data_IF_214676530539
#
_entry.id   IF_214676530539
#
_cell.length_a   1.000
_cell.length_b   1.000
_cell.length_c   1.000
_cell.angle_alpha   90.00
_cell.angle_beta   90.00
_cell.angle_gamma   90.00
#
_symmetry.space_group_name_H-M   'P 1'
#
loop_
_entity.id
_entity.type
_entity.pdbx_description
1 polymer ?
#
# COMPACT_ATOMS: atom_id res chain seq x y z
N UNK A 1 -28.23 3.86 7.01
CA UNK A 1 -27.84 5.17 7.50
C UNK A 1 -26.80 5.77 7.41
N UNK A 2 -26.60 7.06 6.60
CA UNK A 2 -25.17 7.37 6.84
C UNK A 2 -24.11 7.46 7.77
N UNK A 3 -23.75 6.91 8.13
CA UNK A 3 -22.48 6.44 9.14
C UNK A 3 -21.69 7.64 9.69
N UNK A 4 -21.20 8.56 8.46
CA UNK A 4 -21.20 9.79 9.18
C UNK A 4 -22.03 11.61 9.43
N UNK A 5 -23.49 10.49 9.71
CA UNK A 5 -24.05 11.39 10.33
C UNK A 5 -24.24 11.52 11.50
N UNK A 6 -23.71 13.54 11.64
CA UNK A 6 -23.45 13.90 13.10
C UNK A 6 -24.09 13.87 13.91
N UNK A 7 -25.16 13.49 15.28
CA UNK A 7 -26.39 13.61 15.76
C UNK A 7 -26.33 14.99 16.44
N UNK A 8 -27.29 15.98 15.64
CA UNK A 8 -27.49 17.19 16.22
C UNK A 8 -26.19 18.45 15.62
N UNK A 9 -25.55 18.10 14.90
CA UNK A 9 -24.52 19.16 14.34
C UNK A 9 -25.17 19.51 12.63
N UNK A 10 -25.44 20.39 12.51
CA UNK A 10 -25.78 21.19 11.18
C UNK A 10 -23.72 21.30 10.51
N UNK A 11 -23.14 20.69 9.91
CA UNK A 11 -22.14 21.38 9.70
C UNK A 11 -22.15 22.27 8.20
N UNK A 12 -22.81 23.30 8.12
CA UNK A 12 -22.68 24.22 7.22
C UNK A 12 -21.21 24.13 6.16
N UNK A 13 -21.20 24.29 5.28
CA UNK A 13 -20.22 23.88 3.99
C UNK A 13 -20.28 24.56 3.09
N UNK A 14 -19.66 25.66 3.49
CA UNK A 14 -20.29 26.87 2.28
C UNK A 14 -19.68 26.67 1.18
N UNK A 15 -19.80 27.54 -0.33
CA UNK A 15 -19.18 27.19 -1.19
C UNK A 15 -17.43 27.83 -1.45
N UNK A 16 -16.96 28.12 -0.41
CA UNK A 16 -15.51 28.70 -0.40
C UNK A 16 -14.99 27.15 0.36
N UNK A 17 -15.33 26.38 1.22
CA UNK A 17 -15.26 25.44 1.81
C UNK A 17 -15.24 24.57 0.88
N UNK A 18 -16.13 24.28 0.02
CA UNK A 18 -16.18 23.01 -0.85
C UNK A 18 -15.24 23.53 -1.94
N UNK A 19 -14.53 24.63 -2.67
CA UNK A 19 -14.03 25.43 -2.81
C UNK A 19 -12.42 24.59 -3.12
N UNK A 20 -12.62 24.95 -1.79
CA UNK A 20 -10.90 24.07 -0.86
C UNK A 20 -10.88 22.73 -0.96
N UNK A 21 -11.77 21.95 -0.76
CA UNK A 21 -11.68 20.85 -0.38
C UNK A 21 -12.14 20.04 -2.22
N UNK A 22 -12.16 20.87 -3.15
CA UNK A 22 -12.12 20.62 -3.95
C UNK A 22 -10.81 21.09 -5.58
N UNK A 23 -9.75 21.53 -4.21
CA UNK A 23 -8.85 22.38 -5.12
C UNK A 23 -7.74 21.34 -4.69
N UNK A 24 -7.36 20.46 -5.84
CA UNK A 24 -6.22 19.44 -6.51
C UNK A 24 -5.03 20.08 -6.09
N UNK A 25 -4.45 21.08 -6.14
CA UNK A 25 -2.90 21.89 -5.48
C UNK A 25 -3.07 21.66 -4.27
N UNK A 26 -4.11 21.93 -3.67
CA UNK A 26 -4.34 22.24 -1.77
C UNK A 26 -4.26 20.86 -1.65
N UNK A 27 -5.06 20.03 -2.08
CA UNK A 27 -5.33 18.41 -1.38
C UNK A 27 -3.95 18.05 -2.08
N UNK A 28 -3.10 17.59 -2.50
CA UNK A 28 -1.69 17.42 -3.03
C UNK A 28 -0.67 18.01 -2.06
N UNK A 29 -0.47 19.21 -1.91
CA UNK A 29 0.60 19.65 -1.00
C UNK A 29 -0.13 18.98 0.53
N UNK A 30 -0.96 19.37 0.87
CA UNK A 30 -1.80 18.60 2.29
C UNK A 30 -1.27 17.20 2.38
N UNK A 31 -1.38 16.32 1.72
CA UNK A 31 -1.34 14.78 1.23
C UNK A 31 0.50 14.79 1.21
N UNK A 32 1.36 15.60 0.86
CA UNK A 32 2.95 15.83 1.10
C UNK A 32 3.41 16.27 2.10
N UNK A 33 2.85 17.23 2.93
CA UNK A 33 3.23 17.51 4.28
C UNK A 33 2.91 16.11 5.16
N UNK A 34 2.49 14.78 5.18
CA UNK A 34 2.59 13.93 5.66
C UNK A 34 1.90 13.80 6.86
N UNK A 35 1.79 15.11 7.59
CA UNK A 35 0.76 15.36 8.59
C UNK A 35 -0.89 15.58 8.79
N UNK A 36 -1.34 15.22 7.97
CA UNK A 36 -2.28 15.46 7.79
C UNK A 36 -3.40 14.53 7.16
N UNK A 37 -3.00 13.21 7.03
CA UNK A 37 -3.63 11.86 5.98
C UNK A 37 -5.05 11.54 6.76
N UNK A 38 -4.98 11.73 8.44
CA UNK A 38 -6.22 10.92 8.85
C UNK A 38 -7.78 12.04 8.76
N UNK A 39 -6.77 13.30 8.97
CA UNK A 39 -8.25 14.38 9.13
C UNK A 39 -9.06 14.07 7.64
N UNK A 40 -7.70 14.64 6.08
CA UNK A 40 -8.32 14.22 5.29
C UNK A 40 -8.76 12.96 4.71
N UNK A 41 -8.46 12.05 4.52
CA UNK A 41 -9.29 10.91 4.86
C UNK A 41 -10.18 10.89 5.17
N UNK A 42 -10.84 11.46 6.58
CA UNK A 42 -12.06 11.72 7.15
C UNK A 42 -12.81 12.49 5.96
N UNK A 43 -12.65 13.92 6.07
CA UNK A 43 -13.07 14.62 5.25
C UNK A 43 -13.71 14.19 3.93
N UNK A 44 -12.55 13.76 2.98
CA UNK A 44 -12.63 12.94 1.73
C UNK A 44 -13.64 12.18 1.69
N UNK A 45 -13.97 10.76 2.60
CA UNK A 45 -15.11 9.92 2.94
C UNK A 45 -16.16 10.48 3.56
N UNK A 46 -16.14 11.31 4.04
CA UNK A 46 -17.71 12.34 4.24
C UNK A 46 -18.16 12.43 3.07
N UNK A 47 -17.70 13.26 2.34
CA UNK A 47 -17.82 14.35 1.54
C UNK A 47 -18.39 13.36 0.15
N UNK A 48 -17.90 12.21 0.26
CA UNK A 48 -17.82 11.07 -1.23
C UNK A 48 -19.38 9.81 -0.75
N UNK A 49 -19.88 9.83 0.47
CA UNK A 49 -20.55 9.10 0.59
C UNK A 49 -22.10 9.45 -0.08
N UNK A 50 -22.09 8.45 -1.28
CA UNK A 50 -23.55 8.45 -2.16
C UNK A 50 -23.37 9.72 -3.18
N UNK A 51 -22.19 10.52 -3.02
CA UNK A 51 -21.67 11.34 -4.40
C UNK A 51 -20.82 11.12 -5.62
N UNK A 52 -21.76 11.02 -6.53
CA UNK A 52 -20.66 10.70 -7.36
C UNK A 52 -19.38 11.98 -8.36
N UNK A 53 -20.16 12.79 -8.45
CA UNK A 53 -18.93 13.80 -8.61
C UNK A 53 -17.85 14.08 -7.71
N UNK A 54 -18.13 13.80 -6.46
CA UNK A 54 -16.37 14.32 -5.83
C UNK A 54 -15.61 12.03 -5.89
N UNK A 55 -17.01 11.34 -5.56
CA UNK A 55 -15.97 10.41 -5.58
C UNK A 55 -14.95 10.36 -6.66
N UNK A 56 -15.79 10.40 -8.08
CA UNK A 56 -14.44 10.72 -9.74
C UNK A 56 -13.80 11.87 -9.06
N UNK A 57 -13.70 13.21 -8.66
CA UNK A 57 -12.39 13.92 -8.12
C UNK A 57 -11.83 13.51 -7.10
N UNK A 58 -11.88 12.61 -6.46
CA UNK A 58 -11.14 12.46 -5.37
C UNK A 58 -10.27 10.93 -6.40
N UNK A 59 -11.20 9.76 -6.31
CA UNK A 59 -10.25 8.59 -7.32
C UNK A 59 -9.51 9.34 -7.86
N UNK A 60 -9.38 10.72 -8.80
CA UNK A 60 -7.98 11.22 -9.96
C UNK A 60 -7.25 11.93 -8.87
N UNK A 61 -7.62 12.25 -7.82
CA UNK A 61 -6.56 13.03 -6.78
C UNK A 61 -5.58 11.96 -6.53
N UNK A 62 -6.42 11.04 -5.63
CA UNK A 62 -5.53 9.67 -5.02
C UNK A 62 -4.50 9.16 -6.11
N UNK A 63 -5.12 8.31 -7.06
CA UNK A 63 -4.23 8.02 -8.38
C UNK A 63 -3.11 9.27 -9.25
N UNK A 64 -3.75 10.38 -9.25
CA UNK A 64 -2.32 10.87 -9.28
C UNK A 64 -1.42 10.95 -8.32
N UNK A 65 -1.49 11.38 -7.08
CA UNK A 65 -1.01 11.66 -5.61
C UNK A 65 0.34 10.18 -5.56
N UNK A 66 -0.55 8.91 -6.00
CA UNK A 66 0.26 7.85 -5.87
C UNK A 66 1.44 7.43 -7.32
N UNK A 67 0.93 7.90 -8.06
CA UNK A 67 1.58 7.85 -9.20
C UNK A 67 3.27 8.83 -9.29
N UNK A 68 2.72 10.10 -8.81
CA UNK A 68 3.53 10.72 -8.29
C UNK A 68 4.52 11.03 -7.28
N UNK A 69 4.04 10.21 -6.37
CA UNK A 69 4.68 10.26 -5.01
C UNK A 69 6.26 9.67 -4.88
N UNK A 70 6.81 10.43 -3.90
CA UNK A 70 8.14 9.30 -3.77
C UNK A 70 7.75 8.55 -2.58
N UNK A 71 8.66 7.63 -2.18
CA UNK A 71 8.97 6.13 -1.82
C UNK A 71 8.43 6.18 -0.58
N UNK A 72 9.14 7.94 -0.01
CA UNK A 72 8.71 8.20 1.72
C UNK A 72 6.86 8.63 1.99
N UNK A 73 6.13 8.88 1.02
CA UNK A 73 4.98 9.77 0.48
C UNK A 73 3.88 8.62 0.05
N UNK A 74 4.54 7.02 -0.03
CA UNK A 74 3.49 6.34 -0.65
C UNK A 74 2.83 5.78 0.56
N UNK A 75 2.84 5.26 1.71
CA UNK A 75 2.08 5.13 2.80
C UNK A 75 1.20 6.12 3.65
N UNK A 76 1.48 7.41 3.37
CA UNK A 76 0.59 8.68 3.59
C UNK A 76 -0.78 8.36 2.73
N UNK A 77 -0.65 8.44 0.93
CA UNK A 77 -1.70 8.20 0.53
C UNK A 77 -2.36 7.30 0.37
N UNK A 78 -2.08 6.08 1.15
CA UNK A 78 -2.67 4.80 1.47
C UNK A 78 -3.65 4.61 2.72
N UNK A 79 -3.22 5.28 3.66
CA UNK A 79 -4.02 5.95 4.86
C UNK A 79 -5.08 6.65 4.19
N UNK A 80 -5.11 7.73 3.14
CA UNK A 80 -6.48 8.25 2.39
C UNK A 80 -6.93 7.27 1.73
N UNK A 81 -6.53 6.23 0.76
CA UNK A 81 -6.75 5.39 -0.43
C UNK A 81 -7.52 3.90 0.18
N UNK A 82 -7.07 3.67 1.35
CA UNK A 82 -7.84 1.97 2.42
C UNK A 82 -9.44 2.63 2.64
N UNK A 83 -9.69 3.62 3.66
CA UNK A 83 -10.68 4.06 4.01
C UNK A 83 -11.87 4.72 2.45
N UNK A 84 -11.30 5.35 2.11
CA UNK A 84 -12.09 5.87 0.94
C UNK A 84 -12.81 4.55 0.06
N UNK A 85 -11.88 3.23 -0.13
CA UNK A 85 -12.22 2.18 -1.02
C UNK A 85 -12.95 1.72 -0.01
N UNK A 86 -13.22 1.54 1.40
CA UNK A 86 -13.77 1.06 2.83
C UNK A 86 -14.99 1.75 2.54
N UNK A 87 -15.60 2.82 1.67
CA UNK A 87 -16.89 3.16 2.25
C UNK A 87 -18.10 2.44 1.74
N UNK A 88 -18.97 2.07 2.72
CA UNK A 88 -19.84 1.08 2.32
C UNK A 88 -21.25 2.03 1.86
N UNK A 89 -21.01 2.62 0.64
CA UNK A 89 -22.21 3.34 -0.26
C UNK A 89 -22.28 2.00 -1.69
N UNK A 90 -23.00 2.99 -2.96
CA UNK A 90 -23.45 2.16 -3.68
C UNK A 90 -22.51 2.39 -5.00
N UNK A 91 -21.31 3.17 -4.03
CA UNK A 91 -20.33 3.49 -5.46
C UNK A 91 -19.33 2.54 -4.92
N UNK A 92 -18.90 1.92 -3.86
CA UNK A 92 -17.72 1.26 -3.32
C UNK A 92 -17.57 0.51 -4.59
N UNK A 93 -17.83 -0.87 -5.20
CA UNK A 93 -17.23 -1.28 -6.17
C UNK A 93 -16.52 -0.78 -7.38
N UNK A 94 -16.92 0.53 -7.70
CA UNK A 94 -16.50 1.50 -8.66
C UNK A 94 -14.86 1.86 -8.02
N UNK A 95 -15.24 2.79 -6.92
CA UNK A 95 -14.11 2.98 -6.35
C UNK A 95 -12.78 1.70 -6.01
N UNK A 96 -13.32 0.42 -6.07
CA UNK A 96 -12.30 -0.43 -5.93
C UNK A 96 -11.82 -0.53 -6.98
N UNK A 97 -12.70 -0.94 -8.29
CA UNK A 97 -12.39 -0.90 -9.55
C UNK A 97 -11.41 0.10 -10.43
N UNK A 98 -11.89 1.35 -10.08
CA UNK A 98 -10.47 2.70 -10.86
C UNK A 98 -9.59 2.43 -9.95
N UNK A 99 -9.70 2.32 -8.61
CA UNK A 99 -8.29 2.67 -7.87
C UNK A 99 -6.87 1.59 -7.61
N UNK A 100 -7.83 0.60 -7.73
CA UNK A 100 -7.06 -1.10 -7.48
C UNK A 100 -6.04 -1.05 -9.14
N UNK A 101 -7.11 -1.05 -10.06
CA UNK A 101 -6.65 -1.08 -11.25
C UNK A 101 -5.28 0.20 -11.44
N UNK A 102 -5.67 0.73 -10.95
CA UNK A 102 -4.33 2.25 -10.92
C UNK A 102 -3.30 1.77 -10.39
N UNK A 103 -3.41 1.05 -9.29
CA UNK A 103 -2.20 0.52 -8.72
C UNK A 103 -1.61 -0.57 -8.96
N UNK A 104 -2.55 -1.19 -9.82
CA UNK A 104 -1.35 -2.49 -10.15
C UNK A 104 -0.61 -1.63 -11.81
N UNK A 105 -1.53 -1.02 -12.48
CA UNK A 105 -0.71 -0.21 -13.13
C UNK A 105 0.39 0.70 -13.14
N UNK A 106 0.20 1.14 -11.90
CA UNK A 106 1.40 1.62 -11.61
C UNK A 106 2.55 1.08 -11.13
N UNK A 107 2.51 -0.20 -10.33
CA UNK A 107 3.34 -1.21 -9.72
C UNK A 107 3.77 -1.86 -11.16
N UNK A 108 3.02 -2.31 -11.85
CA UNK A 108 4.47 -2.64 -13.70
C UNK A 108 4.77 -1.60 -14.07
N UNK A 109 4.48 -0.21 -14.12
CA UNK A 109 5.27 1.26 -14.15
C UNK A 109 6.47 1.07 -13.50
N UNK A 110 6.70 0.86 -12.72
CA UNK A 110 7.70 1.48 -11.39
C UNK A 110 8.35 0.25 -11.05
N UNK A 111 8.23 -1.04 -11.80
CA UNK A 111 8.83 -2.37 -11.31
C UNK A 111 10.08 -2.68 -11.67
N UNK A 112 10.65 -1.38 -12.18
CA UNK A 112 12.31 -1.34 -11.93
C UNK A 112 13.00 -0.68 -11.00
N UNK A 113 12.05 -0.09 -10.19
CA UNK A 113 12.65 0.80 -8.93
C UNK A 113 12.39 -0.08 -7.56
N UNK A 114 13.24 -1.15 -7.61
CA UNK A 114 12.95 -1.93 -6.28
C UNK A 114 12.39 -1.47 -4.83
N UNK A 115 13.12 -0.35 -4.06
CA UNK A 115 12.73 0.48 -2.97
C UNK A 115 11.42 0.74 -3.30
N UNK A 116 10.96 1.73 -4.25
CA UNK A 116 9.49 2.13 -4.24
C UNK A 116 8.74 0.92 -4.67
N UNK A 117 8.94 0.17 -5.63
CA UNK A 117 8.04 -0.95 -6.06
C UNK A 117 7.53 -1.52 -4.36
N UNK A 118 8.97 -1.94 -4.08
CA UNK A 118 7.99 -3.03 -2.59
C UNK A 118 7.25 -2.14 -1.30
N UNK A 119 7.76 -0.99 -1.57
CA UNK A 119 6.76 -0.21 -0.80
C UNK A 119 5.48 -0.08 -1.50
N UNK A 120 5.13 0.00 -2.86
CA UNK A 120 3.94 0.48 -3.01
C UNK A 120 3.09 -1.44 -2.85
N UNK A 121 3.92 -2.27 -3.13
CA UNK A 121 3.50 -3.88 -3.10
C UNK A 121 2.87 -3.59 -1.52
N UNK A 122 3.68 -3.50 -0.44
CA UNK A 122 3.25 -3.68 0.57
C UNK A 122 2.04 -2.91 1.27
N UNK A 123 1.76 -1.43 0.86
CA UNK A 123 0.84 -0.29 1.36
C UNK A 123 -0.54 -1.29 0.07
N UNK A 124 -0.46 -1.61 -0.88
CA UNK A 124 -1.65 -2.54 -1.95
C UNK A 124 -2.15 -3.92 -1.25
N UNK A 125 -0.96 -4.45 -0.52
CA UNK A 125 -1.34 -5.62 0.35
C UNK A 125 -1.59 -5.68 1.49
N UNK A 126 -1.33 -4.34 2.25
CA UNK A 126 -2.25 -4.31 3.66
C UNK A 126 -3.73 -3.97 3.25
N UNK A 127 -3.96 -3.11 2.54
CA UNK A 127 -5.41 -2.99 1.92
C UNK A 127 -6.17 -3.81 1.93
N UNK A 128 -5.66 -5.12 0.92
CA UNK A 128 -6.00 -6.29 0.13
C UNK A 128 -6.23 -7.62 1.49
N UNK A 129 -5.40 -7.37 2.66
CA UNK A 129 -5.38 -8.08 3.93
C UNK A 129 -7.23 -7.59 4.69
N UNK A 130 -6.50 -6.25 4.82
CA UNK A 130 -7.98 -5.60 5.56
C UNK A 130 -9.13 -5.25 5.23
N UNK A 131 -9.66 -5.16 3.77
CA UNK A 131 -10.44 -4.93 2.99
C UNK A 131 -10.91 -6.37 2.11
N UNK A 132 -12.03 -6.65 3.04
CA UNK A 132 -12.92 -8.01 2.02
C UNK A 132 -13.23 -7.89 1.05
N UNK A 133 -13.92 -6.81 0.14
CA UNK A 133 -14.25 -6.55 -1.11
C UNK A 133 -12.95 -6.20 -1.82
N UNK A 134 -12.12 -5.32 -1.09
CA UNK A 134 -10.58 -5.03 -2.00
C UNK A 134 -10.11 -6.75 -2.60
N UNK A 135 -10.29 -7.54 -0.99
CA UNK A 135 -10.02 -8.76 -1.37
C UNK A 135 -10.22 -9.73 -2.80
N UNK A 136 -11.94 -9.41 -2.51
CA UNK A 136 -12.61 -10.29 -3.70
C UNK A 136 -11.95 -10.32 -5.39
N UNK A 137 -12.14 -8.58 -5.29
CA UNK A 137 -11.55 -7.87 -6.43
C UNK A 137 -10.19 -8.80 -7.03
N UNK A 138 -9.15 -8.22 -6.27
CA UNK A 138 -7.69 -9.01 -6.47
C UNK A 138 -7.69 -10.09 -6.70
N UNK A 139 -8.63 -10.91 -5.98
CA UNK A 139 -8.38 -12.38 -5.72
C UNK A 139 -9.13 -12.40 -7.34
N UNK A 140 -10.31 -12.25 -7.76
CA UNK A 140 -10.60 -11.94 -9.23
C UNK A 140 -10.00 -11.73 -10.19
N UNK A 141 -8.84 -10.47 -9.73
CA UNK A 141 -7.75 -10.51 -10.93
C UNK A 141 -6.98 -10.73 -11.07
N UNK A 142 -6.47 -11.74 -10.48
CA UNK A 142 -5.07 -12.33 -10.07
C UNK A 142 -4.45 -12.37 -11.24
N UNK A 143 -4.45 -12.53 -12.30
CA UNK A 143 -4.19 -12.49 -13.59
C UNK A 143 -2.89 -11.07 -13.85
N UNK A 144 -3.55 -10.20 -13.51
CA UNK A 144 -2.79 -8.66 -13.45
C UNK A 144 -1.49 -8.51 -12.75
N UNK A 145 -1.52 -9.31 -11.83
CA UNK A 145 -0.52 -9.48 -10.61
C UNK A 145 0.14 -10.03 -9.96
N UNK A 146 -0.12 -11.12 -10.70
CA UNK A 146 1.02 -12.59 -10.60
C UNK A 146 2.53 -13.03 -10.97
N UNK A 147 2.63 -11.77 -11.92
CA UNK A 147 4.05 -11.04 -11.74
C UNK A 147 4.63 -10.82 -10.52
N UNK A 148 3.64 -9.85 -9.27
CA UNK A 148 3.74 -9.31 -8.40
C UNK A 148 4.89 -10.59 -7.38
N UNK A 149 4.26 -11.95 -7.33
CA UNK A 149 4.85 -12.80 -6.30
C UNK A 149 6.23 -13.28 -7.13
N UNK A 150 6.40 -13.75 -8.47
CA UNK A 150 7.87 -13.84 -9.00
C UNK A 150 8.87 -12.74 -8.58
N UNK A 151 8.07 -10.88 -8.51
CA UNK A 151 9.09 -10.32 -8.38
C UNK A 151 9.49 -10.31 -7.33
N UNK A 152 9.18 -10.50 -6.22
CA UNK A 152 9.32 -10.83 -4.83
C UNK A 152 9.94 -11.92 -4.49
N UNK A 153 10.04 -13.28 -5.02
CA UNK A 153 10.85 -14.51 -4.99
C UNK A 153 12.22 -14.38 -5.14
N UNK A 154 12.24 -13.63 -6.58
CA UNK A 154 13.32 -13.49 -7.01
C UNK A 154 14.50 -12.42 -6.57
N UNK A 155 13.85 -11.38 -5.59
CA UNK A 155 14.69 -10.59 -4.51
C UNK A 155 14.72 -11.25 -3.10
N UNK A 156 14.23 -12.49 -2.87
CA UNK A 156 14.24 -12.88 -1.38
C UNK A 156 13.38 -11.40 -0.77
N UNK A 157 12.55 -10.76 -1.19
CA UNK A 157 10.94 -10.33 -0.31
C UNK A 157 10.22 -10.46 0.29
N UNK A 158 9.60 -10.36 1.37
CA UNK A 158 8.14 -11.06 2.04
C UNK A 158 7.61 -9.94 2.67
N UNK A 159 6.42 -10.36 1.95
CA UNK A 159 4.89 -9.16 2.20
C UNK A 159 3.89 -9.93 3.11
N UNK A 160 3.41 -9.53 4.49
CA UNK A 160 2.56 -9.95 5.60
C UNK A 160 1.17 -10.02 4.21
N UNK A 161 0.21 -11.47 4.36
CA UNK A 161 -0.85 -11.56 3.71
C UNK A 161 -0.82 -12.58 2.40
N UNK A 162 0.07 -11.98 1.28
CA UNK A 162 0.81 -12.83 0.35
C UNK A 162 1.12 -14.25 0.17
N UNK A 163 1.97 -13.86 1.89
CA UNK A 163 2.90 -15.28 1.51
C UNK A 163 2.07 -16.07 2.81
N UNK A 164 1.03 -15.76 3.41
CA UNK A 164 0.01 -16.75 4.76
C UNK A 164 -0.15 -18.11 4.09
N UNK A 165 -0.59 -18.04 2.91
CA UNK A 165 -0.92 -19.46 2.78
C UNK A 165 0.24 -20.53 1.73
N UNK A 166 1.68 -20.15 1.93
CA UNK A 166 2.67 -21.19 1.46
C UNK A 166 3.25 -21.58 2.55
N UNK A 167 2.74 -22.52 3.06
CA UNK A 167 3.63 -23.87 3.46
C UNK A 167 4.96 -24.11 3.01
N UNK A 168 6.25 -24.03 2.89
CA UNK A 168 6.78 -24.19 2.27
C UNK A 168 7.34 -25.69 2.67
N UNK A 169 7.25 -26.82 1.83
CA UNK A 169 8.02 -27.69 2.38
C UNK A 169 9.55 -27.51 2.33
N UNK A 170 10.20 -28.29 3.16
CA UNK A 170 11.92 -27.72 3.11
C UNK A 170 12.75 -28.45 1.89
N UNK A 171 12.46 -27.47 1.26
CA UNK A 171 13.97 -27.27 -0.18
C UNK A 171 14.72 -27.70 0.33
N UNK A 172 15.31 -28.67 0.11
CA UNK A 172 16.53 -28.98 0.08
C UNK A 172 18.12 -28.57 -0.50
N UNK A 173 18.38 -27.41 0.74
CA UNK A 173 19.42 -26.78 0.83
C UNK A 173 20.62 -27.47 0.65
N UNK A 174 21.03 -27.93 -0.45
CA UNK A 174 22.37 -28.50 -0.27
C UNK A 174 23.58 -27.60 -0.35
N UNK A 175 23.55 -26.50 1.17
CA UNK A 175 24.65 -25.73 1.56
C UNK A 175 26.20 -26.75 1.84
N UNK A 176 26.55 -27.09 0.40
CA UNK A 176 28.07 -27.55 0.44
C UNK A 176 28.86 -26.66 1.48
N UNK A 177 28.99 -26.27 2.84
CA UNK A 177 30.10 -25.59 3.92
C UNK A 177 31.42 -26.21 3.98
N UNK A 178 32.40 -26.22 3.02
CA UNK A 178 33.00 -26.69 3.09
C UNK A 178 34.28 -25.78 4.30
N UNK A 179 34.21 -26.45 5.98
CA UNK A 179 34.40 -26.60 6.68
C UNK A 179 36.13 -26.54 6.81
N UNK A 180 36.86 -25.55 6.01
CA UNK A 180 38.16 -26.03 6.38
C UNK A 180 38.58 -25.56 8.08
N UNK A 181 38.96 -26.95 8.35
CA UNK A 181 39.68 -26.38 10.24
C UNK A 181 41.30 -26.66 9.60
N UNK A 182 41.64 -25.85 10.25
CA UNK A 182 43.25 -25.81 11.11
C UNK A 182 43.34 -26.66 12.57
N UNK A 183 43.66 -27.85 12.35
CA UNK A 183 44.22 -28.89 13.90
C UNK A 183 45.44 -28.23 13.95
N UNK A 184 46.06 -28.00 15.09
CA UNK A 184 46.96 -28.55 16.34
C UNK A 184 48.07 -28.18 15.80
N UNK A 185 49.31 -27.60 16.28
CA UNK A 185 50.45 -28.45 17.13
C UNK A 185 50.66 -27.18 18.40
N UNK A 186 50.20 -27.35 20.00
CA UNK A 186 51.32 -26.63 20.58
C UNK A 186 52.21 -27.64 20.55
N UNK A 187 53.48 -26.63 20.85
CA UNK A 187 54.87 -27.60 21.62
C UNK A 187 55.80 -26.95 22.28
N UNK A 188 55.81 -27.04 23.34
CA UNK A 188 56.61 -26.64 24.53
C UNK A 188 58.28 -26.63 24.59
N UNK A 189 59.01 -25.49 24.40
CA UNK A 189 60.20 -26.16 24.67
C UNK A 189 61.06 -25.04 25.17
N UNK A 190 61.19 -25.26 26.41
CA UNK A 190 62.43 -24.61 27.43
C UNK A 190 63.20 -24.38 26.90
N UNK A 191 64.12 -22.99 27.35
CA UNK A 191 65.36 -22.78 27.61
C UNK A 191 65.71 -22.01 28.76
N UNK A 192 66.91 -22.72 29.32
CA UNK A 192 67.59 -22.04 30.40
C UNK A 192 68.62 -21.42 29.53
N UNK A 193 69.13 -20.44 29.85
CA UNK A 193 70.43 -19.56 29.65
C UNK A 193 70.23 -18.03 30.60
#
# INVERSE_FOLDING_TARGET
ENPYALPGAKIEVTADHFRLFTDDAFLKRLMDDKRNAEPLSSIICFLSWGCLDLTDFYQKVIKTGINDAEFEQIPTWFKVLGPFVAIEDSLQEERINFLFTACLHILDKFKKYPKFTRGLITQVFDVYEKNPMVKQWMDANRAAWTWVEKWLDMRGYRIPGLNAGKTMTPGTSSATYFRQTPSASASMKHNNQ
#
